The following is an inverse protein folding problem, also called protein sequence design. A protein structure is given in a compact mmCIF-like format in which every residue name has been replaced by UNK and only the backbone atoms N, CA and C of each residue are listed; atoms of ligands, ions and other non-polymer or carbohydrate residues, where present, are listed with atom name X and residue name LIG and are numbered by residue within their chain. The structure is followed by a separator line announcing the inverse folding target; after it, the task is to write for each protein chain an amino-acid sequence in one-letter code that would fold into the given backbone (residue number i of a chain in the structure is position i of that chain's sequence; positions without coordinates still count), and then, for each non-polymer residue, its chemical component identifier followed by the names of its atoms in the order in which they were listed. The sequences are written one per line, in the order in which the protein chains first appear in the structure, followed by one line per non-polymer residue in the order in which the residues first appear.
data_IF_275086553324
#
_entry.id   IF_275086553324
#
_cell.length_a   1.000
_cell.length_b   1.000
_cell.length_c   1.000
_cell.angle_alpha   90.00
_cell.angle_beta   90.00
_cell.angle_gamma   90.00
#
_symmetry.space_group_name_H-M   'P 1'
#
loop_
_entity.id
_entity.type
_entity.pdbx_description
1 polymer ?
#
# COMPACT_ATOMS: atom_id res chain seq x y z
N UNK A 1 18.75 -6.34 11.62
CA UNK A 1 19.84 -7.08 10.71
C UNK A 1 19.90 -6.64 9.37
N UNK A 2 20.90 -6.26 9.04
CA UNK A 2 21.23 -5.65 7.49
C UNK A 2 20.86 -6.93 6.28
N UNK A 3 19.96 -7.02 5.66
CA UNK A 3 20.40 -8.16 4.51
C UNK A 3 21.36 -7.99 3.80
N UNK A 4 21.55 -8.84 3.29
CA UNK A 4 22.70 -9.07 2.71
C UNK A 4 22.56 -8.59 1.17
N UNK A 5 23.53 -8.48 -0.33
CA UNK A 5 23.10 -8.03 -1.36
C UNK A 5 21.91 -8.30 -1.92
N UNK A 6 22.01 -9.53 -1.69
CA UNK A 6 20.74 -10.88 -2.32
C UNK A 6 19.24 -10.77 -1.77
N UNK A 7 19.52 -10.10 -0.82
CA UNK A 7 18.21 -9.72 -0.09
C UNK A 7 17.50 -8.52 -0.05
N UNK A 8 19.00 -7.35 -0.16
CA UNK A 8 18.20 -6.10 -0.98
C UNK A 8 17.67 -6.23 -2.23
N UNK A 9 18.01 -7.08 -3.21
CA UNK A 9 17.95 -6.98 -4.76
C UNK A 9 16.93 -7.61 -4.99
N UNK A 10 16.63 -8.58 -4.23
CA UNK A 10 15.00 -9.29 -4.13
C UNK A 10 14.20 -8.16 -3.71
N UNK A 11 14.03 -7.57 -2.66
CA UNK A 11 13.43 -6.92 -1.84
C UNK A 11 13.16 -5.46 -3.05
N UNK A 12 13.92 -5.42 -3.39
CA UNK A 12 13.82 -4.11 -4.43
C UNK A 12 12.71 -4.43 -5.52
N UNK A 13 13.37 -5.61 -5.99
CA UNK A 13 12.70 -6.15 -7.40
C UNK A 13 10.96 -6.41 -6.70
N UNK A 14 10.96 -7.31 -6.03
CA UNK A 14 9.52 -7.48 -5.20
C UNK A 14 8.60 -6.05 -5.01
N UNK A 15 9.14 -4.83 -4.30
CA UNK A 15 8.88 -3.86 -4.14
C UNK A 15 8.44 -3.21 -5.12
N UNK A 16 9.12 -2.99 -6.48
CA UNK A 16 8.85 -2.27 -7.96
C UNK A 16 8.09 -3.32 -8.47
N UNK A 17 7.67 -4.45 -8.62
CA UNK A 17 6.56 -5.31 -9.16
C UNK A 17 5.39 -5.02 -8.86
N UNK A 18 5.68 -4.94 -7.67
CA UNK A 18 4.34 -5.11 -6.50
C UNK A 18 3.76 -3.29 -6.49
N UNK A 19 4.29 -2.32 -6.52
CA UNK A 19 4.20 -1.16 -6.31
C UNK A 19 4.34 -0.84 -8.22
N UNK A 20 4.52 -1.35 -9.16
CA UNK A 20 4.05 -1.28 -10.45
C UNK A 20 2.49 -1.66 -11.05
N UNK A 21 2.45 -2.60 -10.63
CA UNK A 21 1.16 -2.78 -10.51
C UNK A 21 0.13 -2.96 -9.85
N UNK A 22 -0.26 -2.47 -9.04
CA UNK A 22 -1.04 -1.99 -7.87
C UNK A 22 -1.56 -0.79 -7.95
N UNK A 23 -0.92 0.56 -8.24
CA UNK A 23 -1.40 1.32 -8.47
C UNK A 23 -2.11 1.66 -10.07
N UNK A 24 -1.59 1.23 -11.13
CA UNK A 24 -2.19 1.21 -12.49
C UNK A 24 -3.29 0.48 -12.56
N UNK A 25 -3.41 -0.77 -11.63
CA UNK A 25 -4.80 -1.99 -11.30
C UNK A 25 -5.42 -1.32 -10.41
N UNK A 26 -5.72 -0.27 -9.38
CA UNK A 26 -6.11 -0.02 -8.82
C UNK A 26 -7.26 0.89 -9.29
N UNK A 27 -6.13 2.05 -9.82
CA UNK A 27 -7.28 3.35 -10.71
C UNK A 27 -8.02 2.53 -11.84
N UNK A 28 -7.35 1.79 -12.33
CA UNK A 28 -8.16 1.04 -13.75
C UNK A 28 -9.41 0.73 -13.12
N UNK A 29 -9.33 -0.65 -11.97
CA UNK A 29 -10.41 -1.44 -11.61
C UNK A 29 -11.52 -0.21 -11.18
N UNK A 30 -10.52 0.89 -10.56
CA UNK A 30 -12.26 1.78 -10.03
C UNK A 30 -12.97 2.94 -11.02
N UNK A 31 -12.04 3.04 -12.09
CA UNK A 31 -11.93 3.44 -13.34
C UNK A 31 -13.45 2.85 -13.74
N UNK A 32 -13.09 1.90 -14.35
CA UNK A 32 -13.95 0.66 -14.69
C UNK A 32 -15.40 0.73 -14.26
N UNK A 33 -15.55 0.54 -12.86
CA UNK A 33 -17.06 0.44 -11.98
C UNK A 33 -17.43 1.90 -11.49
N UNK A 34 -16.93 3.26 -11.98
CA UNK A 34 -17.26 4.00 -11.58
C UNK A 34 -18.09 5.09 -12.48
N UNK A 35 -19.42 5.28 -12.00
CA UNK A 35 -19.87 6.22 -13.56
C UNK A 35 -19.41 7.76 -13.55
N UNK A 36 -19.38 8.11 -14.83
CA UNK A 36 -18.66 8.69 -15.48
C UNK A 36 -18.86 10.13 -14.54
N UNK A 37 -20.33 10.86 -14.05
CA UNK A 37 -20.25 12.22 -13.25
C UNK A 37 -19.64 11.97 -12.16
N UNK A 38 -19.38 10.80 -12.13
CA UNK A 38 -18.74 10.08 -10.16
C UNK A 38 -16.66 9.88 -10.52
N UNK A 39 -16.52 10.27 -11.91
CA UNK A 39 -15.53 9.66 -12.15
C UNK A 39 -13.90 10.39 -10.97
N UNK A 40 -14.13 11.90 -11.27
CA UNK A 40 -13.26 12.82 -11.18
C UNK A 40 -13.27 12.41 -9.47
N UNK A 41 -14.61 12.62 -8.63
CA UNK A 41 -14.63 11.88 -6.91
C UNK A 41 -13.89 10.91 -6.58
N UNK A 42 -13.94 9.97 -7.78
CA UNK A 42 -13.46 8.26 -7.42
C UNK A 42 -12.34 8.71 -7.16
N UNK A 43 -11.53 8.77 -8.32
CA UNK A 43 -10.17 9.61 -8.76
C UNK A 43 -9.72 9.79 -7.35
N UNK A 44 -10.21 11.16 -7.50
CA UNK A 44 -9.52 12.11 -6.39
C UNK A 44 -9.41 11.84 -5.03
N UNK A 45 -10.57 10.91 -4.27
CA UNK A 45 -10.50 9.76 -3.40
C UNK A 45 -9.27 8.93 -2.96
N UNK A 46 -9.15 8.30 -4.37
CA UNK A 46 -8.08 7.00 -4.24
C UNK A 46 -6.54 7.81 -4.30
N UNK A 47 -6.35 9.37 -4.91
CA UNK A 47 -5.17 9.67 -4.42
C UNK A 47 -5.11 10.20 -3.18
N UNK A 48 -6.24 11.11 -2.91
CA UNK A 48 -6.07 11.50 -1.21
C UNK A 48 -5.55 9.79 -0.43
N UNK A 49 -6.13 8.75 -0.85
CA UNK A 49 -5.75 7.46 -0.09
C UNK A 49 -3.71 7.24 -0.33
N UNK A 50 -3.58 7.14 -1.91
CA UNK A 50 -1.83 7.42 -2.17
C UNK A 50 -1.22 8.56 -0.94
N UNK A 51 -1.52 9.84 -1.07
CA UNK A 51 -0.69 10.56 -0.83
C UNK A 51 -0.66 10.70 0.95
N UNK A 52 -1.78 10.02 1.34
CA UNK A 52 -1.82 9.51 2.94
C UNK A 52 -0.68 8.35 3.28
N UNK A 53 -0.62 7.28 2.72
CA UNK A 53 -0.14 6.35 2.36
C UNK A 53 1.65 6.81 1.91
N UNK A 54 2.08 8.02 1.28
CA UNK A 54 3.41 8.50 0.93
C UNK A 54 3.80 9.00 2.16
N UNK A 55 3.12 10.24 3.18
CA UNK A 55 3.17 10.79 4.15
C UNK A 55 3.27 10.05 5.37
N UNK A 56 1.99 9.29 5.20
CA UNK A 56 1.94 8.27 6.62
C UNK A 56 3.21 7.03 6.77
N UNK A 57 3.35 6.19 5.63
CA UNK A 57 4.16 5.25 5.75
C UNK A 57 5.55 5.60 6.28
N UNK A 58 6.44 6.38 5.85
CA UNK A 58 7.63 6.97 6.38
C UNK A 58 7.74 7.33 8.07
N UNK A 59 6.53 7.83 8.29
CA UNK A 59 6.18 8.42 9.49
C UNK A 59 5.83 7.31 10.65
N UNK A 60 5.25 6.13 10.44
CA UNK A 60 4.59 4.97 10.71
C UNK A 60 5.95 4.33 11.14
N UNK A 61 6.41 3.83 10.14
CA UNK A 61 7.91 3.77 10.07
C UNK A 61 9.13 3.79 10.73
N UNK A 62 9.41 5.22 11.10
CA UNK A 62 10.32 5.87 12.07
C UNK A 62 9.68 6.31 12.95
N UNK A 63 8.45 6.01 13.20
CA UNK A 63 8.27 6.05 14.66
C UNK A 63 8.48 4.71 15.37
N UNK A 64 7.92 3.67 14.97
CA UNK A 64 8.58 2.26 15.42
C UNK A 64 9.80 2.05 15.71
N UNK A 65 10.55 2.59 14.46
CA UNK A 65 12.10 2.18 14.44
C UNK A 65 12.80 3.23 15.47
N UNK A 66 11.79 4.30 16.00
CA UNK A 66 12.99 5.14 16.73
C UNK A 66 12.78 4.49 18.17
N UNK A 67 11.55 4.03 18.83
CA UNK A 67 11.19 3.36 19.65
C UNK A 67 11.89 1.54 19.91
N UNK A 68 12.07 0.91 18.64
CA UNK A 68 12.92 -0.69 18.77
C UNK A 68 13.85 -0.48 17.99
N UNK A 69 13.40 -0.84 16.43
CA UNK A 69 14.49 -0.76 15.21
C UNK A 69 13.97 -0.62 13.96
N UNK A 70 14.70 -0.38 13.33
CA UNK A 70 14.24 -0.39 11.60
C UNK A 70 13.60 -1.76 11.21
N UNK A 71 14.03 -2.63 11.60
CA UNK A 71 13.34 -4.21 11.55
C UNK A 71 12.18 -4.25 12.09
N UNK A 72 12.18 -4.20 13.03
CA UNK A 72 10.45 -3.87 13.70
C UNK A 72 9.79 -2.98 12.64
N UNK A 73 10.36 -1.43 12.23
CA UNK A 73 9.25 -0.42 11.00
C UNK A 73 9.22 -1.50 10.21
N UNK A 74 10.03 -1.62 9.57
CA UNK A 74 9.50 -2.56 8.54
C UNK A 74 8.42 -3.86 8.03
N UNK A 75 8.62 -4.79 9.84
CA UNK A 75 7.89 -5.78 9.97
C UNK A 75 5.96 -5.36 10.42
N UNK A 76 5.94 -3.87 10.86
CA UNK A 76 4.81 -3.34 11.02
C UNK A 76 4.14 -3.17 9.37
N UNK A 77 5.01 -2.26 8.53
CA UNK A 77 4.97 -1.92 7.43
C UNK A 77 4.30 -3.30 6.62
N UNK A 78 5.08 -4.18 6.83
CA UNK A 78 4.74 -5.85 6.10
C UNK A 78 3.37 -6.04 6.60
N UNK A 79 3.09 -6.11 7.74
CA UNK A 79 1.93 -6.58 8.53
C UNK A 79 0.55 -5.83 7.83
N UNK A 80 0.52 -4.40 7.46
CA UNK A 80 -0.22 -3.96 7.33
C UNK A 80 -0.63 -3.69 5.90
N UNK A 81 0.69 -4.03 5.05
CA UNK A 81 0.46 -4.19 3.36
C UNK A 81 -0.10 -5.32 2.96
N UNK A 82 0.17 -6.49 4.71
CA UNK A 82 -0.27 -7.84 4.36
C UNK A 82 -1.89 -8.08 4.32
N UNK A 83 -2.61 -7.55 5.69
CA UNK A 83 -3.93 -7.02 6.28
C UNK A 83 -4.98 -6.28 5.19
N UNK A 84 -4.23 -5.30 4.61
CA UNK A 84 -5.04 -4.49 3.65
C UNK A 84 -5.77 -5.16 2.43
N UNK A 85 -5.07 -5.64 2.12
CA UNK A 85 -6.40 -6.67 0.67
C UNK A 85 -7.40 -7.62 1.56
N UNK A 86 -7.44 -8.33 2.56
CA UNK A 86 -7.88 -8.94 3.23
C UNK A 86 -9.42 -8.02 4.03
N UNK A 87 -8.79 -6.96 4.65
CA UNK A 87 -10.15 -5.95 4.74
C UNK A 87 -10.56 -5.76 3.97
N UNK A 88 -10.16 -5.11 2.49
CA UNK A 88 -10.89 -4.94 1.19
C UNK A 88 -11.90 -5.95 0.88
N UNK A 89 -11.17 -6.92 0.90
CA UNK A 89 -12.12 -8.46 0.11
C UNK A 89 -12.92 -8.33 1.27
N UNK A 90 -13.11 -7.75 2.81
CA UNK A 90 -14.26 -8.48 4.07
C UNK A 90 -15.15 -7.63 3.39
N UNK A 91 -15.09 -6.50 3.35
CA UNK A 91 -15.51 -5.47 2.91
C UNK A 91 -16.53 -5.29 1.52
N UNK A 92 -16.09 -6.11 0.65
CA UNK A 92 -16.76 -6.32 -0.70
C UNK A 92 -17.60 -7.48 -0.02
N UNK A 93 -17.46 -8.59 0.04
CA UNK A 93 -18.49 -9.93 0.55
C UNK A 93 -19.38 -9.49 1.42
N UNK A 94 -19.07 -8.34 2.41
CA UNK A 94 -20.13 -7.92 3.30
C UNK A 94 -21.53 -7.19 2.15
N UNK A 95 -21.04 -6.63 1.64
CA UNK A 95 -21.72 -5.41 0.30
C UNK A 95 -22.61 -6.66 -0.42
N UNK A 96 -22.31 -7.69 -0.88
CA UNK A 96 -22.70 -8.56 -2.36
C UNK A 96 -23.66 -9.66 -1.61
#
# INVERSE_FOLDING_TARGET
MLPGLAGVLLGAALIGVGTGLITPLGFAALAASTPPERLGQTMGAAELGRELGDAGGPLLVARVAATASLTYGYGVLAVLLACGPMVAAGLVRRRG
#
